data_IF_527351481804
#
_entry.id   IF_527351481804
#
_cell.length_a   1.000
_cell.length_b   1.000
_cell.length_c   1.000
_cell.angle_alpha   90.00
_cell.angle_beta   90.00
_cell.angle_gamma   90.00
#
_symmetry.space_group_name_H-M   'P 1'
#
loop_
_entity.id
_entity.type
_entity.pdbx_description
1 polymer ?
#
# COMPACT_ATOMS: atom_id res chain seq x y z
N UNK A 1 -17.14 -8.16 -1.38
CA UNK A 1 -16.13 -8.38 -2.39
C UNK A 1 -15.61 -7.24 -3.62
N UNK A 2 -13.86 -7.09 -3.59
CA UNK A 2 -13.84 -6.07 -3.99
C UNK A 2 -12.73 -6.71 -5.25
N UNK A 3 -12.23 -6.34 -6.83
CA UNK A 3 -11.31 -6.67 -7.41
C UNK A 3 -10.08 -6.33 -6.61
N UNK A 4 -9.35 -7.50 -6.35
CA UNK A 4 -8.18 -7.50 -5.68
C UNK A 4 -6.73 -8.53 -6.57
N UNK A 5 -5.52 -8.02 -6.36
CA UNK A 5 -4.83 -9.04 -6.85
C UNK A 5 -4.16 -9.78 -5.75
N UNK A 6 -3.72 -10.33 -6.27
CA UNK A 6 -2.80 -11.64 -5.23
C UNK A 6 -1.38 -11.23 -4.77
N UNK A 7 -1.15 -11.20 -3.77
CA UNK A 7 -0.15 -10.65 -2.87
C UNK A 7 1.04 -11.66 -3.24
N UNK A 8 1.09 -12.52 -3.70
CA UNK A 8 1.60 -13.80 -3.50
C UNK A 8 2.44 -14.33 -2.23
N UNK A 9 3.81 -14.88 -2.29
CA UNK A 9 4.51 -14.93 -1.50
C UNK A 9 5.31 -13.86 -1.37
N UNK A 10 6.38 -14.03 -0.16
CA UNK A 10 7.05 -12.91 0.25
C UNK A 10 7.96 -13.22 -0.09
N UNK A 11 9.26 -12.79 -0.91
CA UNK A 11 10.37 -12.97 -0.85
C UNK A 11 11.45 -13.50 0.04
N UNK A 12 12.04 -14.45 -0.20
CA UNK A 12 13.02 -15.06 0.47
C UNK A 12 14.60 -14.57 0.12
N UNK A 13 14.61 -13.60 -0.77
CA UNK A 13 16.01 -13.47 -0.98
C UNK A 13 15.91 -12.19 -0.60
N UNK A 14 16.86 -11.84 0.74
CA UNK A 14 16.79 -10.32 1.48
C UNK A 14 17.49 -9.63 0.20
N UNK A 15 17.35 -7.94 0.19
CA UNK A 15 17.40 -7.53 -0.67
C UNK A 15 19.11 -6.34 -0.06
N UNK A 16 19.50 -7.26 0.10
CA UNK A 16 21.33 -7.16 0.88
C UNK A 16 22.57 -6.38 -0.51
N UNK A 17 21.93 -6.14 -1.90
CA UNK A 17 22.81 -5.48 -2.81
C UNK A 17 22.17 -3.90 -2.80
N UNK A 18 22.70 -3.36 -2.65
CA UNK A 18 22.83 -1.52 -3.04
C UNK A 18 21.79 -1.49 -4.31
N UNK A 19 20.58 -1.32 -4.15
CA UNK A 19 19.49 -1.68 -5.55
C UNK A 19 20.36 -0.07 -6.06
N UNK A 20 21.22 -0.10 -6.55
CA UNK A 20 22.01 0.95 -7.32
C UNK A 20 21.33 0.69 -8.69
N UNK A 21 20.17 0.36 -8.95
CA UNK A 21 19.50 0.27 -10.49
C UNK A 21 18.24 0.81 -10.73
N UNK A 22 17.85 1.83 -9.82
CA UNK A 22 16.97 3.26 -10.87
C UNK A 22 18.00 3.78 -11.92
N UNK A 23 17.89 2.31 -13.14
CA UNK A 23 17.86 3.00 -14.20
C UNK A 23 16.70 3.05 -14.75
N UNK A 24 16.42 4.38 -14.50
CA UNK A 24 14.68 5.03 -14.89
C UNK A 24 14.79 4.57 -16.71
N UNK A 25 14.68 3.77 -17.42
CA UNK A 25 14.71 4.01 -18.81
C UNK A 25 14.21 4.61 -19.17
N UNK A 26 14.14 5.82 -19.62
CA UNK A 26 13.45 7.33 -20.22
C UNK A 26 12.76 7.82 -20.08
N UNK A 27 12.51 8.02 -18.53
CA UNK A 27 11.38 9.21 -17.91
C UNK A 27 12.33 10.45 -17.96
N UNK A 28 13.42 10.29 -18.57
CA UNK A 28 14.56 11.66 -18.28
C UNK A 28 13.74 12.70 -19.14
N UNK A 29 13.76 12.33 -20.38
CA UNK A 29 13.51 13.31 -21.52
C UNK A 29 12.43 14.44 -21.49
N UNK A 30 10.97 14.43 -20.58
CA UNK A 30 10.47 15.46 -20.31
C UNK A 30 9.90 15.34 -18.98
N UNK A 31 11.09 14.77 -17.93
CA UNK A 31 10.75 15.49 -16.65
C UNK A 31 11.76 16.58 -15.78
N UNK A 32 11.02 17.74 -15.60
CA UNK A 32 11.72 18.63 -15.19
C UNK A 32 13.26 18.73 -14.16
N UNK A 33 14.33 19.02 -14.04
CA UNK A 33 15.49 18.59 -13.27
C UNK A 33 15.24 18.27 -11.77
N UNK A 34 14.85 20.00 -10.87
CA UNK A 34 14.08 19.90 -9.87
C UNK A 34 13.23 18.13 -9.36
N UNK A 35 12.35 17.56 -10.33
CA UNK A 35 11.64 16.66 -10.11
C UNK A 35 12.78 15.26 -9.78
N UNK A 36 14.05 15.83 -10.41
CA UNK A 36 14.83 14.51 -10.64
C UNK A 36 15.91 14.80 -8.77
N UNK A 37 16.03 16.02 -9.17
CA UNK A 37 16.69 16.24 -7.52
C UNK A 37 16.44 15.84 -6.49
N UNK A 38 14.91 15.94 -6.38
CA UNK A 38 13.97 15.44 -5.50
C UNK A 38 13.18 13.86 -5.48
N UNK A 39 13.81 13.24 -6.25
CA UNK A 39 13.60 11.76 -6.29
C UNK A 39 14.08 10.69 -5.52
N UNK A 40 13.14 10.35 -4.86
CA UNK A 40 13.55 9.50 -3.40
C UNK A 40 14.01 8.01 -3.92
N UNK A 41 15.46 8.02 -3.68
CA UNK A 41 15.85 6.72 -4.19
C UNK A 41 15.64 5.86 -3.62
N UNK A 42 15.54 4.53 -3.88
CA UNK A 42 14.88 3.12 -3.15
C UNK A 42 15.14 2.87 -1.86
N UNK A 43 14.32 3.35 -0.64
CA UNK A 43 14.63 2.90 0.51
C UNK A 43 15.79 1.73 0.91
N UNK A 44 16.53 1.68 1.65
CA UNK A 44 17.59 0.35 2.44
C UNK A 44 16.59 -0.39 2.42
N UNK A 45 17.36 -1.68 2.40
CA UNK A 45 16.22 -2.96 3.00
C UNK A 45 15.86 -2.78 4.61
N UNK A 46 14.87 -3.30 4.46
CA UNK A 46 14.34 -2.81 5.76
C UNK A 46 14.02 -4.16 6.33
N UNK A 47 15.53 -4.10 6.88
CA UNK A 47 15.33 -5.55 7.55
C UNK A 47 15.03 -4.85 8.70
N UNK A 48 14.72 -6.65 9.57
CA UNK A 48 14.58 -7.48 9.20
C UNK A 48 13.32 -8.27 8.20
N UNK A 49 12.94 -7.50 8.05
CA UNK A 49 11.48 -7.93 7.15
C UNK A 49 11.64 -7.95 5.85
N UNK A 50 10.39 -9.19 5.27
CA UNK A 50 10.75 -9.72 3.81
C UNK A 50 10.07 -8.91 3.03
N UNK A 51 10.43 -8.60 1.82
CA UNK A 51 9.41 -7.39 0.68
C UNK A 51 8.17 -8.73 -0.05
N UNK A 52 7.22 -7.66 -0.26
CA UNK A 52 6.16 -8.39 -0.96
C UNK A 52 6.42 -7.88 -2.67
N UNK A 53 7.54 -8.78 -3.28
CA UNK A 53 7.72 -8.56 -4.39
C UNK A 53 7.05 -9.79 -5.52
N UNK A 54 6.47 -10.56 -4.90
CA UNK A 54 5.40 -11.45 -5.58
C UNK A 54 4.38 -11.09 -6.33
N UNK A 55 3.64 -10.35 -6.05
CA UNK A 55 2.12 -9.73 -6.32
C UNK A 55 2.38 -9.76 -7.53
N UNK A 56 1.20 -10.19 -8.31
CA UNK A 56 0.36 -9.74 -9.51
C UNK A 56 -0.62 -8.71 -9.69
N UNK A 57 -1.22 -8.61 -10.85
CA UNK A 57 -1.53 -7.39 -11.41
C UNK A 57 -2.91 -7.70 -11.38
N UNK A 58 -3.45 -8.84 -11.19
CA UNK A 58 -4.77 -9.59 -11.25
C UNK A 58 -5.52 -7.97 -10.77
N UNK A 59 -7.13 -8.35 -10.97
CA UNK A 59 -8.25 -7.66 -10.52
C UNK A 59 -9.22 -9.09 -10.53
N UNK A 60 -8.99 -10.26 -9.95
CA UNK A 60 -9.90 -10.58 -9.64
C UNK A 60 -11.07 -10.87 -8.50
N UNK A 61 -12.44 -10.83 -8.53
CA UNK A 61 -13.21 -10.71 -7.60
C UNK A 61 -13.05 -11.35 -6.53
N UNK A 62 -12.31 -10.98 -5.17
CA UNK A 62 -11.90 -11.94 -3.98
C UNK A 62 -13.04 -11.42 -2.91
N UNK A 63 -13.73 -11.75 -1.94
CA UNK A 63 -13.46 -11.93 -0.33
C UNK A 63 -12.44 -11.66 0.53
N UNK A 64 -13.06 -10.27 0.50
CA UNK A 64 -11.73 -9.37 1.26
C UNK A 64 -12.41 -9.38 2.95
N UNK A 65 -11.47 -9.69 3.91
CA UNK A 65 -12.37 -10.05 5.40
C UNK A 65 -12.14 -8.05 5.85
N UNK A 66 -12.99 -8.06 6.20
CA UNK A 66 -13.03 -6.47 6.90
C UNK A 66 -13.69 -6.17 8.47
N UNK A 67 -13.41 -5.37 9.22
CA UNK A 67 -13.98 -4.82 10.13
C UNK A 67 -14.96 -3.41 10.13
N UNK A 68 -16.35 -3.74 10.26
CA UNK A 68 -17.22 -2.68 9.77
C UNK A 68 -17.38 -2.17 11.37
N UNK A 69 -16.89 -0.93 11.48
CA UNK A 69 -17.51 -0.26 12.80
C UNK A 69 -18.79 1.03 12.43
N UNK A 70 -19.43 1.15 13.20
CA UNK A 70 -20.82 2.03 12.65
C UNK A 70 -21.55 2.30 13.82
N UNK A 71 -21.58 3.55 13.98
CA UNK A 71 -22.60 4.67 15.04
C UNK A 71 -23.88 5.24 14.18
N UNK A 72 -24.49 6.02 14.68
CA UNK A 72 -25.27 6.67 14.25
C UNK A 72 -24.98 8.09 13.22
N UNK A 73 -23.67 8.74 13.07
CA UNK A 73 -23.02 9.59 12.17
C UNK A 73 -22.05 9.15 11.06
N UNK A 74 -21.43 7.87 11.34
CA UNK A 74 -20.63 7.28 10.43
C UNK A 74 -20.44 5.79 10.75
N UNK A 75 -19.96 5.32 9.70
CA UNK A 75 -19.76 3.62 9.03
C UNK A 75 -18.15 3.60 8.82
N UNK A 76 -17.49 3.21 9.79
CA UNK A 76 -15.38 2.76 9.26
C UNK A 76 -15.50 1.24 8.86
N UNK A 77 -14.95 1.24 7.56
CA UNK A 77 -14.30 -0.01 6.83
C UNK A 77 -12.65 0.17 7.30
N UNK A 78 -12.60 -1.02 7.69
CA UNK A 78 -10.87 -1.68 8.12
C UNK A 78 -10.67 -2.66 7.37
N UNK A 79 -9.50 -2.77 7.13
CA UNK A 79 -8.63 -4.02 6.24
C UNK A 79 -7.60 -4.42 7.20
N UNK A 80 -7.72 -5.68 8.24
CA UNK A 80 -7.01 -6.15 9.28
C UNK A 80 -5.91 -6.79 8.20
N UNK A 81 -5.98 -7.18 6.94
CA UNK A 81 -4.88 -7.77 6.76
C UNK A 81 -3.83 -7.16 6.11
N UNK A 82 -4.18 -5.76 5.64
CA UNK A 82 -3.70 -4.85 5.07
C UNK A 82 -2.97 -3.79 6.16
N UNK A 83 -2.32 -4.22 7.33
CA UNK A 83 -1.96 -3.08 7.97
C UNK A 83 -3.05 -2.62 8.90
N UNK A 84 -3.81 -2.94 8.82
CA UNK A 84 -5.21 -2.68 9.69
C UNK A 84 -5.46 -0.84 9.25
N UNK A 85 -5.18 -0.83 7.98
CA UNK A 85 -5.70 0.17 6.45
C UNK A 85 -7.26 0.84 6.91
N UNK A 86 -7.43 1.98 7.25
CA UNK A 86 -9.05 2.34 7.11
C UNK A 86 -9.01 2.63 5.54
N UNK A 87 -10.18 1.69 5.25
CA UNK A 87 -10.38 2.21 3.98
C UNK A 87 -11.58 2.96 3.56
N UNK A 88 -12.50 3.19 4.27
CA UNK A 88 -13.54 3.61 4.01
C UNK A 88 -13.79 4.65 5.21
N UNK A 89 -14.68 5.80 5.10
CA UNK A 89 -15.41 6.62 6.54
C UNK A 89 -16.05 7.46 5.84
N UNK A 90 -17.60 6.06 5.61
CA UNK A 90 -18.75 6.83 5.23
C UNK A 90 -19.29 7.60 6.09
N UNK A 91 -19.72 9.18 5.94
CA UNK A 91 -20.32 10.06 6.73
C UNK A 91 -21.83 9.94 6.10
N UNK A 92 -22.42 9.29 7.01
CA UNK A 92 -24.01 9.17 6.91
C UNK A 92 -24.91 10.29 6.56
N UNK A 93 -24.78 11.50 6.79
CA UNK A 93 -25.71 12.55 7.17
C UNK A 93 -25.39 13.36 5.78
N UNK A 94 -23.53 12.91 5.11
CA UNK A 94 -23.45 13.79 4.30
C UNK A 94 -23.61 13.33 3.05
N UNK A 95 -23.84 11.93 2.89
CA UNK A 95 -23.71 10.92 1.80
C UNK A 95 -22.47 10.37 0.73
N UNK A 96 -21.60 11.20 1.55
CA UNK A 96 -19.88 10.73 1.16
C UNK A 96 -19.20 9.83 1.84
N UNK A 97 -18.17 8.89 1.33
CA UNK A 97 -17.08 8.92 1.97
C UNK A 97 -15.60 10.34 1.92
N UNK A 98 -15.37 10.08 3.80
CA UNK A 98 -14.20 11.50 3.75
C UNK A 98 -13.21 11.37 3.24
N UNK A 99 -12.62 9.86 2.72
CA UNK A 99 -11.51 9.80 2.70
C UNK A 99 -11.57 8.62 0.91
N UNK A 100 -10.86 8.75 0.23
CA UNK A 100 -10.57 7.91 -1.06
C UNK A 100 -10.92 6.41 -0.67
N UNK A 101 -11.89 5.89 -0.93
CA UNK A 101 -12.69 4.60 -0.67
C UNK A 101 -11.83 3.79 -2.04
N UNK A 102 -10.27 3.30 -1.94
CA UNK A 102 -10.16 2.64 -4.09
C UNK A 102 -11.10 1.42 -3.75
N UNK A 103 -11.62 1.34 -5.31
CA UNK A 103 -12.50 0.66 -5.32
C UNK A 103 -11.58 -0.99 -5.98
N UNK A 104 -10.32 -0.72 -6.11
CA UNK A 104 -9.87 -2.06 -6.28
C UNK A 104 -8.25 -2.19 -5.12
N UNK A 105 -8.16 -3.70 -4.81
CA UNK A 105 -6.80 -3.42 -3.78
C UNK A 105 -5.85 -4.41 -5.37
N UNK A 106 -4.82 -3.21 -5.52
CA UNK A 106 -3.65 -3.57 -6.93
C UNK A 106 -2.45 -3.01 -5.87
N UNK A 107 -1.60 -3.67 -5.67
CA UNK A 107 -0.61 -2.96 -5.09
C UNK A 107 0.89 -2.79 -5.89
N UNK A 108 2.05 -1.52 -5.53
CA UNK A 108 2.43 -1.39 -6.37
C UNK A 108 3.97 -0.60 -5.54
N UNK A 109 5.16 -0.69 -6.08
CA UNK A 109 6.49 -0.55 -5.48
C UNK A 109 5.85 1.04 -4.59
N UNK A 110 5.70 0.74 -4.11
CA UNK A 110 5.51 2.27 -3.36
C UNK A 110 5.51 2.22 -1.86
N UNK A 111 5.64 0.95 -1.51
CA UNK A 111 5.75 0.65 0.05
C UNK A 111 7.19 0.42 0.69
N UNK A 112 7.33 0.65 1.55
CA UNK A 112 8.62 0.35 2.56
C UNK A 112 9.09 -1.12 2.22
N UNK A 113 8.56 -2.33 2.14
CA UNK A 113 8.30 -3.72 1.55
C UNK A 113 7.62 -3.60 0.13
N UNK A 114 7.53 -2.74 -0.62
CA UNK A 114 7.10 -2.88 -2.25
C UNK A 114 5.79 -2.88 -1.99
N UNK A 115 5.02 -3.95 -1.94
CA UNK A 115 3.48 -3.85 -2.15
C UNK A 115 2.56 -2.44 -1.21
N UNK A 116 2.56 -1.64 -1.62
CA UNK A 116 0.93 -0.44 -1.50
C UNK A 116 0.33 -0.10 -2.68
N UNK A 117 -0.98 0.44 -1.88
CA UNK A 117 -2.11 0.74 -2.75
C UNK A 117 -2.79 1.90 -1.82
N UNK A 118 -3.20 3.21 -3.13
CA UNK A 118 -3.37 4.44 -2.58
C UNK A 118 -5.11 4.08 -1.97
N UNK A 119 -5.43 5.17 -1.50
CA UNK A 119 -7.00 5.50 -0.74
C UNK A 119 -6.86 5.22 0.90
N UNK A 120 -7.97 5.63 1.60
CA UNK A 120 -7.80 5.29 2.93
C UNK A 120 -7.06 6.16 3.68
N UNK A 121 -6.71 5.80 4.77
CA UNK A 121 -5.39 6.15 5.41
C UNK A 121 -4.67 4.71 6.55
N UNK A 122 -2.99 5.18 6.03
CA UNK A 122 -2.81 4.25 6.59
C UNK A 122 -1.82 4.43 7.71
N UNK A 123 -1.33 3.69 8.34
CA UNK A 123 -0.87 4.51 9.91
C UNK A 123 0.84 3.96 9.93
N UNK A 124 1.27 5.34 9.53
CA UNK A 124 2.73 5.81 9.12
C UNK A 124 3.65 5.22 10.45
N UNK A 125 4.07 4.57 11.37
CA UNK A 125 4.45 3.63 12.25
C UNK A 125 5.56 2.68 12.06
N UNK A 126 6.72 2.22 12.17
CA UNK A 126 7.38 3.40 13.30
C UNK A 126 8.37 4.41 12.67
N UNK A 127 8.52 4.45 11.28
CA UNK A 127 9.66 4.70 10.41
C UNK A 127 8.82 5.93 9.77
N UNK A 128 9.33 7.11 9.19
CA UNK A 128 9.01 8.08 8.15
C UNK A 128 8.38 7.75 7.25
N UNK A 129 7.33 8.24 6.68
CA UNK A 129 6.71 7.42 5.20
C UNK A 129 5.73 6.27 5.42
N UNK A 130 5.70 5.26 4.34
CA UNK A 130 5.24 3.88 4.28
C UNK A 130 5.51 3.43 4.90
N UNK A 131 4.74 2.40 5.73
CA UNK A 131 4.91 1.27 7.09
C UNK A 131 5.53 0.13 6.37
N UNK A 132 5.90 -0.49 7.36
CA UNK A 132 6.76 -1.89 7.04
C UNK A 132 5.33 -2.85 7.31
N UNK A 133 4.36 -2.34 7.74
CA UNK A 133 3.42 -2.89 8.14
C UNK A 133 2.30 -3.00 6.75
N UNK A 134 2.27 -1.97 5.98
CA UNK A 134 1.11 -1.36 4.99
C UNK A 134 0.19 -3.09 4.41
N UNK A 135 0.75 -3.88 3.81
CA UNK A 135 0.59 -5.08 3.41
C UNK A 135 0.54 -6.37 4.35
N UNK A 136 0.62 -6.49 5.48
CA UNK A 136 1.04 -7.17 6.88
C UNK A 136 -0.55 -7.33 7.10
N UNK A 137 -1.14 -8.63 7.94
CA UNK A 137 -1.98 -8.53 8.77
C UNK A 137 -1.52 -7.89 10.15
N UNK A 138 -2.38 -7.39 10.89
CA UNK A 138 -2.07 -6.57 11.93
C UNK A 138 -2.45 -7.95 13.38
N UNK A 139 -3.26 -8.73 13.08
CA UNK A 139 -3.47 -10.10 13.78
C UNK A 139 -3.00 -11.55 13.29
N UNK A 140 -1.69 -12.21 13.86
CA UNK A 140 -1.87 -13.62 13.48
C UNK A 140 -2.87 -14.41 14.42
#
# INVERSE_FOLDING_TARGET
>A
RMPASNLGPLSQLPAFADVNTTSFPNLRDNVPDDIWENAITKPYPELPYLSYDGYDRSQAMTDVPVLYLENDYMRVTIYPQWGGKLGSLWNKQAGFDLVFDNPVYQPADLGRRNAWTSGGVEWNWPLFGHSVFTAAPVFV
#
